data_IF_081224121757
#
_entry.id   IF_081224121757
#
_cell.length_a   1.000
_cell.length_b   1.000
_cell.length_c   1.000
_cell.angle_alpha   90.00
_cell.angle_beta   90.00
_cell.angle_gamma   90.00
#
_symmetry.space_group_name_H-M   'P 1'
#
loop_
_entity.id
_entity.type
_entity.pdbx_description
1 polymer ?
#
# COMPACT_ATOMS: atom_id res chain seq x y z
N UNK A 1 -24.77 14.02 -6.00
CA UNK A 1 -24.55 12.23 -5.58
C UNK A 1 -23.21 11.44 -5.50
N UNK A 2 -22.55 11.06 -4.35
CA UNK A 2 -21.32 10.55 -3.95
C UNK A 2 -21.12 8.66 -4.56
N UNK A 3 -19.97 8.52 -4.68
CA UNK A 3 -19.37 7.36 -5.36
C UNK A 3 -19.74 6.44 -4.05
N UNK A 4 -20.23 6.74 -2.51
CA UNK A 4 -20.23 6.17 -1.84
C UNK A 4 -22.08 5.94 -1.80
N UNK A 5 -22.69 6.21 -2.50
CA UNK A 5 -24.29 6.07 -2.46
C UNK A 5 -24.53 4.55 -3.06
N UNK A 6 -23.71 4.07 -3.52
CA UNK A 6 -24.18 2.80 -3.89
C UNK A 6 -22.89 1.93 -3.43
N UNK A 7 -22.21 2.05 -2.46
CA UNK A 7 -21.16 0.61 -1.98
C UNK A 7 -22.18 -0.63 -1.66
N UNK A 8 -23.31 -0.33 -0.97
CA UNK A 8 -23.95 -1.56 -0.71
C UNK A 8 -24.41 -2.78 -1.77
N UNK A 9 -24.39 -1.63 -3.05
CA UNK A 9 -24.33 -2.70 -4.41
C UNK A 9 -23.35 -3.58 -4.47
N UNK A 10 -22.15 -3.35 -4.24
CA UNK A 10 -20.65 -4.27 -4.64
C UNK A 10 -20.73 -5.34 -3.84
N UNK A 11 -21.81 -5.63 -2.92
CA UNK A 11 -21.34 -6.78 -1.62
C UNK A 11 -20.35 -7.14 -0.86
N UNK A 12 -19.81 -8.16 -0.36
CA UNK A 12 -18.57 -7.72 -0.12
C UNK A 12 -17.37 -7.83 -0.27
N UNK A 13 -16.83 -7.25 -0.27
CA UNK A 13 -16.06 -6.52 -0.83
C UNK A 13 -14.52 -7.42 -0.17
N UNK A 14 -13.60 -7.99 -0.92
CA UNK A 14 -12.15 -8.31 -0.80
C UNK A 14 -11.39 -7.71 -0.99
N UNK A 15 -10.41 -7.26 -0.10
CA UNK A 15 -9.25 -6.61 -0.04
C UNK A 15 -7.73 -7.59 -0.10
N UNK A 16 -7.66 -8.92 -0.07
CA UNK A 16 -6.79 -9.84 -0.16
C UNK A 16 -6.14 -9.33 -1.65
N UNK A 17 -4.32 -9.45 -1.31
CA UNK A 17 -3.58 -9.21 -2.64
C UNK A 17 -3.67 -10.24 -3.13
N UNK A 18 -3.75 -10.55 -4.30
CA UNK A 18 -2.61 -12.31 -5.32
C UNK A 18 -1.97 -12.84 -4.38
N UNK A 19 -1.85 -13.91 -4.86
CA UNK A 19 -0.99 -14.74 -3.84
C UNK A 19 0.75 -14.57 -4.43
N UNK A 20 1.13 -14.11 -3.70
CA UNK A 20 2.62 -13.58 -3.81
C UNK A 20 3.52 -15.39 -3.64
N UNK A 21 4.86 -15.27 -4.39
CA UNK A 21 5.36 -16.09 -3.97
C UNK A 21 6.22 -15.99 -2.68
N UNK A 22 6.33 -17.08 -2.16
CA UNK A 22 6.81 -17.38 -0.56
C UNK A 22 7.99 -18.10 -0.92
N UNK A 23 8.84 -17.76 0.15
CA UNK A 23 9.95 -18.56 0.22
C UNK A 23 11.65 -18.67 -0.46
N UNK A 24 11.47 -17.71 -1.45
CA UNK A 24 12.29 -17.23 -2.45
C UNK A 24 13.48 -16.65 -1.01
N UNK A 25 14.51 -17.39 -0.89
CA UNK A 25 15.65 -16.90 -0.15
C UNK A 25 16.63 -15.89 -0.97
N UNK A 26 17.21 -14.99 -0.67
CA UNK A 26 18.91 -14.35 -1.09
C UNK A 26 19.55 -15.25 -1.46
N UNK A 27 19.95 -15.11 -2.65
CA UNK A 27 21.43 -15.67 -3.10
C UNK A 27 22.83 -14.99 -3.54
N UNK A 28 23.47 -15.28 -2.46
CA UNK A 28 24.93 -14.42 -2.50
C UNK A 28 25.55 -14.05 -3.73
N UNK A 29 25.86 -12.76 -4.28
CA UNK A 29 26.37 -12.04 -5.56
C UNK A 29 25.27 -11.73 -6.42
N UNK A 30 23.61 -11.90 -6.19
CA UNK A 30 22.89 -11.29 -6.38
C UNK A 30 22.53 -9.68 -5.92
N UNK A 31 21.85 -8.93 -7.00
CA UNK A 31 21.29 -7.81 -6.75
C UNK A 31 20.08 -7.95 -6.98
N UNK A 32 19.03 -7.40 -5.50
CA UNK A 32 17.82 -7.45 -5.73
C UNK A 32 16.94 -5.80 -6.48
N UNK A 33 16.40 -6.14 -6.71
CA UNK A 33 15.83 -4.57 -7.28
C UNK A 33 14.13 -4.39 -6.80
N UNK A 34 14.04 -3.61 -5.81
CA UNK A 34 12.66 -3.42 -5.78
C UNK A 34 12.30 -2.16 -6.51
N UNK A 35 11.02 -2.34 -7.36
CA UNK A 35 10.77 -1.02 -8.15
C UNK A 35 9.29 -0.75 -7.32
N UNK A 36 9.14 0.29 -6.68
CA UNK A 36 8.14 1.02 -6.24
C UNK A 36 7.29 1.81 -6.37
N UNK A 37 6.14 2.44 -6.44
CA UNK A 37 5.36 3.85 -7.24
C UNK A 37 5.44 4.41 -5.47
N UNK A 38 5.71 5.35 -5.02
CA UNK A 38 5.10 6.09 -4.32
C UNK A 38 3.96 7.20 -4.11
N UNK A 39 3.77 7.98 -3.44
CA UNK A 39 2.63 8.79 -3.55
C UNK A 39 1.33 8.28 -3.43
N UNK A 40 1.14 7.22 -3.09
CA UNK A 40 -0.25 6.67 -2.80
C UNK A 40 -0.98 7.22 -1.94
N UNK A 41 -0.23 7.90 -0.73
CA UNK A 41 -1.16 8.94 0.31
C UNK A 41 -1.83 9.92 -0.36
N UNK A 42 -1.79 10.58 -1.62
CA UNK A 42 -2.69 11.45 -2.78
C UNK A 42 -3.94 10.57 -3.03
N UNK A 43 -4.79 10.59 -2.27
CA UNK A 43 -5.71 10.24 -2.09
C UNK A 43 -6.49 10.48 -3.70
N UNK A 44 -6.60 11.60 -4.03
CA UNK A 44 -6.96 12.53 -5.25
C UNK A 44 -6.87 11.51 -6.26
N UNK A 45 -5.50 11.05 -6.34
CA UNK A 45 -4.73 10.68 -7.46
C UNK A 45 -5.37 9.59 -8.09
N UNK A 46 -5.95 8.47 -6.63
CA UNK A 46 -6.91 7.28 -6.91
C UNK A 46 -8.27 7.86 -7.36
N UNK A 47 -9.09 8.83 -7.22
CA UNK A 47 -9.86 9.24 -7.96
C UNK A 47 -10.12 9.76 -9.19
N UNK A 48 -9.03 10.46 -9.64
CA UNK A 48 -9.06 11.03 -10.76
C UNK A 48 -8.81 9.96 -12.16
N UNK A 49 -9.54 9.61 -13.14
CA UNK A 49 -9.56 9.03 -14.00
C UNK A 49 -8.21 9.08 -14.67
N UNK A 50 -8.01 10.19 -15.09
CA UNK A 50 -6.35 11.20 -16.13
C UNK A 50 -4.97 11.08 -14.77
N UNK A 51 -5.01 9.97 -14.17
CA UNK A 51 -4.08 9.88 -13.05
C UNK A 51 -3.71 8.28 -12.73
N UNK A 52 -3.87 8.03 -11.55
CA UNK A 52 -3.24 6.14 -11.08
C UNK A 52 -3.75 5.57 -11.86
N UNK A 53 -5.01 5.57 -12.17
CA UNK A 53 -6.24 4.80 -12.62
C UNK A 53 -6.40 5.10 -14.46
N UNK A 54 -5.20 5.72 -14.85
CA UNK A 54 -4.87 5.67 -16.32
C UNK A 54 -4.61 4.29 -16.64
N UNK A 55 -5.27 3.53 -17.33
CA UNK A 55 -4.75 2.01 -17.63
C UNK A 55 -3.74 1.86 -18.71
N UNK A 56 -3.66 2.66 -19.30
CA UNK A 56 -2.62 3.28 -20.31
C UNK A 56 -1.37 3.31 -20.52
N UNK A 57 -1.68 4.20 -18.96
CA UNK A 57 -0.37 4.82 -18.83
C UNK A 57 0.41 4.42 -17.43
N UNK A 58 -0.29 3.95 -16.18
CA UNK A 58 0.09 3.88 -14.90
C UNK A 58 -0.32 2.45 -14.58
N UNK A 59 -1.55 2.43 -13.81
CA UNK A 59 -1.84 1.08 -13.05
C UNK A 59 -2.94 0.50 -13.91
N UNK A 60 -3.42 -1.10 -14.29
CA UNK A 60 -3.99 -1.76 -14.84
C UNK A 60 -3.85 -2.58 -15.70
N UNK A 61 -5.04 -3.61 -16.18
CA UNK A 61 -4.65 -4.72 -17.15
C UNK A 61 -3.80 -4.17 -18.15
N UNK A 62 -3.97 -3.35 -19.17
CA UNK A 62 -3.44 -2.70 -20.15
C UNK A 62 -2.19 -2.28 -19.78
N UNK A 63 -1.81 -1.91 -19.21
CA UNK A 63 0.00 -2.11 -19.03
C UNK A 63 1.17 -3.19 -18.78
N UNK A 64 2.09 -3.39 -19.67
CA UNK A 64 2.89 -3.80 -19.80
C UNK A 64 3.57 -4.64 -18.43
N UNK A 65 2.79 -5.33 -18.19
CA UNK A 65 3.60 -6.72 -17.02
C UNK A 65 4.61 -7.21 -17.02
N UNK A 66 5.94 -6.71 -17.59
CA UNK A 66 7.19 -7.31 -17.93
C UNK A 66 8.05 -7.57 -16.68
N UNK A 67 7.57 -6.36 -15.63
CA UNK A 67 8.48 -6.89 -14.30
C UNK A 67 7.50 -6.52 -13.39
N UNK A 68 7.84 -7.05 -11.88
CA UNK A 68 6.51 -6.61 -10.79
C UNK A 68 6.62 -5.35 -10.17
N UNK A 69 5.55 -4.64 -10.24
CA UNK A 69 5.93 -3.17 -9.63
C UNK A 69 5.14 -3.62 -7.98
N UNK A 70 5.29 -2.60 -6.95
CA UNK A 70 4.50 -2.04 -6.27
C UNK A 70 3.90 -1.02 -6.17
N UNK A 71 3.12 -0.66 -5.64
CA UNK A 71 2.17 0.14 -5.88
C UNK A 71 1.54 1.26 -4.25
N UNK A 72 1.71 1.82 -3.89
CA UNK A 72 1.23 2.63 -2.98
C UNK A 72 -0.02 2.86 -2.75
N UNK A 73 -0.39 2.74 -2.05
CA UNK A 73 -2.01 2.88 -1.85
C UNK A 73 -2.37 3.37 -0.03
N UNK A 74 -3.33 4.13 -0.59
CA UNK A 74 -3.49 4.54 1.46
C UNK A 74 -4.29 3.49 1.75
N UNK A 75 -4.24 2.80 3.19
CA UNK A 75 -5.24 1.77 3.96
C UNK A 75 -6.44 2.33 4.16
N UNK A 76 -6.29 2.85 4.54
CA UNK A 76 -7.52 4.30 5.27
C UNK A 76 -8.79 4.56 3.64
N UNK A 77 -8.57 4.07 2.70
CA UNK A 77 -9.80 4.24 1.48
C UNK A 77 -10.49 2.73 1.53
N UNK A 78 -10.23 2.18 3.09
CA UNK A 78 -11.18 0.66 3.60
C UNK A 78 -12.18 1.57 4.08
N UNK A 79 -12.11 2.79 4.57
CA UNK A 79 -13.10 3.64 5.09
C UNK A 79 -13.75 4.71 4.54
N UNK A 80 -12.59 5.53 3.44
CA UNK A 80 -13.13 6.77 2.91
C UNK A 80 -13.51 6.27 1.43
N UNK A 81 -12.95 5.22 1.14
CA UNK A 81 -13.33 5.12 -0.65
C UNK A 81 -13.30 3.51 -1.11
N UNK A 82 -13.92 2.65 -0.42
CA UNK A 82 -13.69 1.07 -0.52
C UNK A 82 -14.27 0.62 -1.60
N UNK A 83 -14.75 1.44 -2.48
CA UNK A 83 -14.78 0.60 -3.45
C UNK A 83 -13.67 0.96 -4.86
N UNK A 84 -13.24 2.36 -4.06
CA UNK A 84 -11.94 2.55 -5.12
C UNK A 84 -10.60 1.56 -4.61
N UNK A 85 -10.48 0.94 -3.32
CA UNK A 85 -10.00 0.06 -3.14
C UNK A 85 -9.67 -1.63 -3.72
N UNK A 86 -11.27 -1.49 -3.74
CA UNK A 86 -11.60 -2.91 -4.60
C UNK A 86 -11.40 -2.75 -5.87
N UNK A 87 -11.57 -1.92 -6.68
CA UNK A 87 -11.16 -1.54 -8.14
C UNK A 87 -9.69 -2.03 -8.13
N UNK A 88 -9.16 -1.08 -7.72
CA UNK A 88 -7.88 -1.33 -7.63
C UNK A 88 -7.50 -3.03 -7.48
N UNK A 89 -7.77 -3.44 -6.40
CA UNK A 89 -7.97 -4.71 -6.30
C UNK A 89 -8.19 -5.66 -7.35
N UNK A 90 -8.99 -5.44 -7.69
CA UNK A 90 -10.14 -6.14 -9.33
C UNK A 90 -9.07 -5.65 -10.54
N UNK A 91 -8.52 -4.98 -10.82
CA UNK A 91 -7.72 -4.55 -11.88
C UNK A 91 -5.84 -4.76 -11.79
N UNK A 92 -5.42 -5.22 -10.70
CA UNK A 92 -4.10 -5.20 -10.68
C UNK A 92 -3.77 -7.06 -11.19
N UNK A 93 -2.99 -6.52 -12.01
CA UNK A 93 -2.47 -7.70 -13.17
C UNK A 93 -0.99 -8.83 -11.90
N UNK A 94 -0.94 -9.48 -12.66
CA UNK A 94 -0.26 -11.00 -11.99
C UNK A 94 1.00 -10.18 -10.82
N UNK A 95 1.43 -9.08 -11.50
CA UNK A 95 2.87 -8.97 -10.95
C UNK A 95 2.49 -7.33 -10.24
N UNK A 96 1.62 -6.92 -9.87
CA UNK A 96 0.90 -5.83 -9.45
C UNK A 96 1.14 -6.58 -7.75
N UNK A 97 1.47 -5.78 -6.73
CA UNK A 97 1.97 -5.58 -5.12
C UNK A 97 1.48 -4.19 -5.10
N UNK A 98 0.19 -4.38 -3.50
CA UNK A 98 0.02 -3.10 -3.13
C UNK A 98 0.99 -2.86 -1.72
N UNK A 99 1.40 -2.01 -1.61
CA UNK A 99 1.86 -1.50 -0.22
C UNK A 99 1.31 -0.38 0.18
N UNK A 100 1.30 -0.24 1.81
CA UNK A 100 0.74 0.59 2.16
C UNK A 100 1.29 2.60 1.62
N UNK A 101 0.83 3.50 2.28
CA UNK A 101 1.24 4.81 1.47
C UNK A 101 2.62 5.05 2.46
N UNK A 102 3.03 6.33 2.25
CA UNK A 102 4.33 6.48 3.44
C UNK A 102 4.23 6.42 4.51
N UNK A 103 4.83 6.04 4.91
CA UNK A 103 4.66 6.14 6.99
C UNK A 103 3.45 5.21 7.16
N UNK A 104 2.88 4.33 6.58
CA UNK A 104 1.39 3.65 6.29
C UNK A 104 0.37 3.99 5.98
N UNK A 105 -0.31 5.41 7.16
CA UNK A 105 -1.36 5.75 6.77
C UNK A 105 -1.11 7.19 6.40
N UNK A 106 -0.17 7.76 5.57
CA UNK A 106 -0.19 8.80 5.19
C UNK A 106 0.91 9.46 5.57
N UNK A 107 1.14 10.30 4.77
CA UNK A 107 2.35 11.53 4.69
C UNK A 107 2.78 12.13 6.36
N UNK A 108 3.78 11.38 7.26
CA UNK A 108 4.21 11.62 8.73
C UNK A 108 5.20 11.46 8.61
N UNK A 109 6.17 11.93 9.40
CA UNK A 109 7.45 12.17 9.73
C UNK A 109 7.64 11.45 10.81
N UNK A 110 7.66 9.89 11.00
CA UNK A 110 7.73 9.17 12.61
C UNK A 110 8.41 9.38 13.54
N UNK A 111 9.93 10.26 13.49
CA UNK A 111 10.54 10.93 14.32
C UNK A 111 10.24 11.95 15.28
N UNK A 112 9.60 12.53 14.66
CA UNK A 112 8.91 14.35 15.42
C UNK A 112 7.41 13.77 15.53
N UNK A 113 6.57 12.58 15.27
CA UNK A 113 5.50 12.41 15.50
C UNK A 113 4.96 12.04 16.67
N UNK A 114 4.04 12.95 17.78
CA UNK A 114 4.16 12.93 18.68
C UNK A 114 3.33 11.79 19.81
N UNK A 115 1.97 10.82 18.73
CA UNK A 115 1.68 10.02 19.61
C UNK A 115 2.44 8.59 18.55
N UNK A 116 3.01 8.86 18.10
CA UNK A 116 3.91 6.73 16.97
C UNK A 116 3.02 5.78 17.37
N UNK A 117 2.68 5.28 18.64
CA UNK A 117 2.37 4.18 19.02
C UNK A 117 1.27 4.04 18.66
N UNK A 118 0.35 5.44 19.26
CA UNK A 118 -1.44 5.42 18.67
C UNK A 118 -1.20 5.01 16.94
N UNK A 119 -0.67 5.92 16.76
CA UNK A 119 -0.68 6.05 14.91
C UNK A 119 -0.03 4.17 14.24
N UNK A 120 0.44 3.60 14.88
CA UNK A 120 0.93 2.08 14.77
C UNK A 120 0.27 1.28 14.95
N UNK A 121 -0.83 1.86 16.52
CA UNK A 121 -1.53 0.72 16.56
C UNK A 121 -2.58 0.67 15.83
N UNK A 122 -3.03 2.06 14.78
CA UNK A 122 -4.02 2.39 13.95
C UNK A 122 -3.78 1.71 12.63
N UNK A 123 -2.14 1.34 12.38
CA UNK A 123 -1.99 1.27 11.09
C UNK A 123 -1.83 -0.24 11.16
N UNK A 124 -1.62 -1.24 11.94
CA UNK A 124 -1.66 -2.07 12.46
C UNK A 124 -3.25 -2.68 11.90
N UNK A 125 -4.19 -1.99 12.66
CA UNK A 125 -5.79 -2.76 12.46
C UNK A 125 -5.80 -2.60 10.46
N UNK A 126 -5.55 -1.70 9.89
CA UNK A 126 -5.75 -1.08 8.52
C UNK A 126 -4.95 -2.12 7.59
N UNK A 127 -3.40 -2.27 8.07
CA UNK A 127 -3.00 -3.53 7.50
C UNK A 127 -3.74 -4.30 7.49
N UNK A 128 -3.56 -5.52 8.37
CA UNK A 128 -4.43 -6.85 8.75
C UNK A 128 -5.79 -7.08 7.53
N UNK A 129 -6.67 -5.46 7.65
CA UNK A 129 -7.78 -5.46 6.87
C UNK A 129 -7.74 -5.44 5.17
N UNK A 130 -6.38 -4.62 5.16
CA UNK A 130 -6.08 -4.53 3.59
C UNK A 130 -5.22 -5.91 3.50
N UNK A 131 -4.85 -6.78 3.75
CA UNK A 131 -3.66 -7.53 3.15
C UNK A 131 -1.95 -6.70 2.59
N UNK A 132 -1.88 -5.47 3.58
CA UNK A 132 -0.50 -4.95 3.13
C UNK A 132 0.45 -4.78 4.39
N UNK A 133 1.75 -5.66 3.57
CA UNK A 133 2.31 -5.62 4.59
C UNK A 133 3.74 -5.35 4.90
N UNK A 134 4.36 -4.41 3.64
CA UNK A 134 5.76 -3.93 3.35
C UNK A 134 5.50 -2.52 3.30
N UNK A 135 6.15 -1.29 4.36
CA UNK A 135 5.89 0.09 4.44
C UNK A 135 7.26 0.40 4.11
N UNK A 136 7.02 1.40 3.29
CA UNK A 136 7.82 2.88 3.03
C UNK A 136 8.17 3.47 4.31
N UNK A 137 8.79 3.76 5.07
CA UNK A 137 8.95 4.68 6.25
C UNK A 137 9.61 6.08 5.72
N UNK A 138 8.80 7.17 5.92
CA UNK A 138 9.86 8.49 5.77
C UNK A 138 10.55 9.11 6.87
N UNK A 139 11.48 8.84 6.99
CA UNK A 139 12.47 9.01 7.91
C UNK A 139 14.35 9.44 7.24
N UNK A 140 14.77 10.48 7.32
CA UNK A 140 15.43 11.14 7.11
C UNK A 140 17.19 10.59 7.77
N UNK A 141 17.17 9.25 8.37
CA UNK A 141 18.38 9.03 9.12
C UNK A 141 18.43 7.62 9.27
N UNK A 142 17.33 6.71 9.10
CA UNK A 142 17.40 5.44 9.72
C UNK A 142 17.57 5.17 11.09
N UNK A 143 16.53 6.28 11.73
CA UNK A 143 16.17 6.28 13.41
C UNK A 143 16.03 5.25 13.89
N UNK A 144 16.82 4.55 14.51
CA UNK A 144 16.64 3.04 15.52
C UNK A 144 15.37 2.93 16.21
N UNK A 145 15.00 3.75 17.20
CA UNK A 145 13.60 4.09 17.81
C UNK A 145 12.33 4.19 16.83
N UNK A 146 12.64 4.70 15.72
CA UNK A 146 11.43 4.80 14.73
C UNK A 146 11.11 3.27 13.62
N UNK A 147 13.00 2.21 13.49
CA UNK A 147 12.39 1.45 13.14
C UNK A 147 11.89 0.06 14.13
N UNK A 148 12.55 0.15 15.52
CA UNK A 148 12.02 -0.42 16.45
C UNK A 148 10.50 -0.08 16.27
N UNK A 149 10.32 0.76 16.56
CA UNK A 149 8.60 1.31 16.67
C UNK A 149 7.59 0.27 15.63
N UNK A 150 7.81 0.47 14.27
CA UNK A 150 7.16 -0.42 13.22
C UNK A 150 7.65 -1.76 12.90
N UNK A 151 9.21 -2.52 13.73
CA UNK A 151 8.67 -3.48 13.72
C UNK A 151 8.28 -4.35 14.63
N UNK A 152 7.76 -3.71 15.67
CA UNK A 152 6.53 -4.10 16.87
C UNK A 152 4.91 -4.17 16.45
N UNK A 153 4.80 -4.02 14.72
CA UNK A 153 3.35 -3.83 13.97
C UNK A 153 3.56 -5.06 13.79
N UNK A 154 2.32 -6.36 13.88
CA UNK A 154 2.76 -7.65 13.82
C UNK A 154 2.54 -7.96 12.50
N UNK A 155 1.80 -7.42 11.72
CA UNK A 155 1.40 -7.16 10.15
C UNK A 155 2.49 -6.75 9.00
N UNK A 156 3.44 -6.01 9.70
CA UNK A 156 4.76 -5.47 9.00
C UNK A 156 5.59 -6.71 8.57
N UNK A 157 5.48 -7.23 7.55
CA UNK A 157 6.89 -7.53 7.41
C UNK A 157 8.50 -7.90 6.58
N UNK A 158 7.98 -6.42 6.60
CA UNK A 158 9.57 -5.59 6.03
C UNK A 158 9.13 -3.53 6.12
N UNK A 159 10.33 -3.30 6.08
CA UNK A 159 10.54 -1.56 6.08
C UNK A 159 11.21 -0.97 4.80
N UNK A 160 11.15 0.17 4.04
CA UNK A 160 11.93 0.57 3.07
C UNK A 160 12.27 1.82 3.81
#
# INVERSE_FOLDING_TARGET
TTIFACADAFGELDFTQNAKETGVKAEQGKHYVCIMMSDGDNVQMWYNRDSFIDRSTYFGAERDNSFPMGWSVQPGLLDLGPIVLNCLKNEAGPKDYFVPSVSGLGYINPQVYPTLDTYLESLGKYLAATDLSVVQILDSGADQRVIEAYARVPELKGGI
#
